data_IF_800403803075
#
_entry.id   IF_800403803075
#
_cell.length_a   1.000
_cell.length_b   1.000
_cell.length_c   1.000
_cell.angle_alpha   90.00
_cell.angle_beta   90.00
_cell.angle_gamma   90.00
#
_symmetry.space_group_name_H-M   'P 1'
#
loop_
_entity.id
_entity.type
_entity.pdbx_description
1 polymer ?
#
# COMPACT_ATOMS: atom_id res chain seq x y z
N UNK A 1 9.90 5.91 0.71
CA UNK A 1 8.96 5.42 1.17
C UNK A 1 8.66 4.59 2.83
N UNK A 2 8.21 4.21 3.38
CA UNK A 2 7.58 3.53 4.68
C UNK A 2 7.40 2.16 4.35
N UNK A 3 8.37 1.36 4.32
CA UNK A 3 8.27 0.03 4.51
C UNK A 3 8.02 -0.72 5.61
N UNK A 4 6.79 -1.67 6.23
CA UNK A 4 6.60 -2.07 7.30
C UNK A 4 6.07 -3.97 6.99
N UNK A 5 7.11 -4.63 7.15
CA UNK A 5 6.24 -6.24 6.77
C UNK A 5 5.72 -6.27 7.63
N UNK A 6 4.53 -7.42 7.26
CA UNK A 6 3.19 -7.53 7.89
C UNK A 6 3.51 -8.58 8.92
N UNK A 7 2.73 -9.33 9.91
CA UNK A 7 3.21 -10.21 10.89
C UNK A 7 3.41 -11.55 10.27
N UNK A 8 2.76 -11.95 9.00
CA UNK A 8 3.52 -12.78 8.40
C UNK A 8 4.27 -12.79 7.38
N UNK A 9 4.98 -11.61 7.24
CA UNK A 9 6.69 -11.98 6.50
C UNK A 9 7.46 -12.49 7.34
N UNK A 10 8.59 -13.48 6.95
CA UNK A 10 9.18 -13.97 7.68
C UNK A 10 10.44 -13.03 8.25
N UNK A 11 10.34 -12.66 9.86
CA UNK A 11 11.64 -12.35 10.19
C UNK A 11 12.67 -12.37 10.40
N UNK A 12 13.95 -10.96 9.72
CA UNK A 12 15.20 -11.42 9.05
C UNK A 12 15.50 -12.01 7.82
N UNK A 13 14.20 -12.42 7.17
CA UNK A 13 14.71 -12.89 5.73
C UNK A 13 14.80 -11.75 4.55
N UNK A 14 15.48 -11.51 3.56
CA UNK A 14 15.34 -10.57 2.45
C UNK A 14 13.89 -9.97 2.06
N UNK A 15 13.45 -10.75 2.34
CA UNK A 15 12.27 -10.20 2.25
C UNK A 15 11.22 -8.93 2.88
N UNK A 16 11.64 -9.24 4.10
CA UNK A 16 11.23 -8.46 5.21
C UNK A 16 12.05 -7.08 4.98
N UNK A 17 13.04 -6.98 4.37
CA UNK A 17 13.80 -5.57 3.85
C UNK A 17 13.69 -5.22 2.71
N UNK A 18 13.17 -5.72 1.70
CA UNK A 18 13.53 -5.56 0.23
C UNK A 18 13.08 -4.32 -0.43
N UNK A 19 13.64 -3.07 -0.08
CA UNK A 19 13.19 -1.89 -1.35
C UNK A 19 12.92 -2.14 -2.62
N UNK A 20 13.79 -2.68 -3.05
CA UNK A 20 13.54 -3.15 -4.89
C UNK A 20 14.17 -4.46 -5.13
N UNK A 21 13.78 -5.02 -5.87
CA UNK A 21 13.81 -6.56 -6.76
C UNK A 21 13.93 -6.14 -8.61
N UNK A 22 15.02 -5.44 -8.44
CA UNK A 22 15.13 -5.41 -10.18
C UNK A 22 15.47 -7.05 -11.02
N UNK A 23 14.70 -6.99 -12.49
CA UNK A 23 14.47 -8.26 -12.92
C UNK A 23 15.15 -7.94 -14.21
N UNK A 24 16.47 -8.76 -14.84
CA UNK A 24 16.86 -8.65 -16.08
C UNK A 24 15.88 -8.82 -17.12
N UNK A 25 16.28 -7.78 -18.28
CA UNK A 25 15.61 -8.51 -19.98
C UNK A 25 15.38 -9.96 -19.60
N UNK A 26 14.34 -10.18 -20.60
CA UNK A 26 13.98 -11.19 -20.54
C UNK A 26 14.81 -11.69 -22.22
N UNK A 27 15.66 -11.07 -22.87
CA UNK A 27 16.31 -11.01 -23.97
C UNK A 27 17.41 -12.19 -23.47
N UNK A 28 18.10 -13.02 -24.60
CA UNK A 28 18.81 -14.18 -24.41
C UNK A 28 20.50 -13.55 -24.61
N UNK A 29 20.37 -13.06 -25.37
CA UNK A 29 21.24 -12.55 -25.99
C UNK A 29 21.77 -10.65 -24.94
N UNK A 30 21.09 -10.63 -24.33
CA UNK A 30 21.22 -9.07 -23.25
C UNK A 30 21.32 -9.69 -21.84
N UNK A 31 21.30 -10.93 -21.43
CA UNK A 31 21.44 -11.34 -19.43
C UNK A 31 21.63 -10.36 -19.28
N UNK A 32 21.29 -10.22 -17.91
CA UNK A 32 21.98 -9.57 -16.59
C UNK A 32 21.77 -8.17 -16.93
N UNK A 33 21.13 -7.42 -18.01
CA UNK A 33 20.58 -6.19 -18.60
C UNK A 33 19.90 -5.70 -17.41
N UNK A 34 20.39 -4.58 -16.51
CA UNK A 34 19.35 -4.38 -15.36
C UNK A 34 18.80 -2.48 -15.97
N UNK A 35 17.80 -2.16 -15.74
CA UNK A 35 17.12 -0.50 -15.60
C UNK A 35 18.10 -0.19 -14.39
N UNK A 36 18.87 1.15 -14.36
CA UNK A 36 19.50 1.23 -13.70
C UNK A 36 18.41 2.34 -12.77
N UNK A 37 18.44 2.19 -11.28
CA UNK A 37 17.95 3.01 -9.56
C UNK A 37 18.61 4.12 -9.10
N UNK A 38 18.08 5.12 -8.66
CA UNK A 38 18.61 5.48 -7.42
C UNK A 38 17.49 5.30 -5.95
N UNK A 39 18.11 4.56 -5.34
CA UNK A 39 17.34 4.48 -4.15
C UNK A 39 17.89 5.01 -2.75
N UNK A 40 16.99 5.70 -2.50
CA UNK A 40 17.56 6.59 -1.39
C UNK A 40 16.51 6.87 -0.41
N UNK A 41 16.79 7.54 0.91
CA UNK A 41 15.20 8.28 1.91
C UNK A 41 14.43 7.24 2.29
N UNK A 42 14.48 5.68 1.59
CA UNK A 42 13.43 4.95 2.11
C UNK A 42 13.71 4.35 3.93
N UNK A 43 12.82 4.16 4.28
CA UNK A 43 12.73 3.60 6.34
C UNK A 43 12.22 2.24 5.81
N UNK A 44 12.81 0.92 6.26
CA UNK A 44 12.17 0.31 6.64
C UNK A 44 11.99 -0.07 8.19
N UNK A 45 11.20 -0.56 8.47
CA UNK A 45 10.75 -0.74 10.07
C UNK A 45 10.88 -2.06 10.69
N UNK A 46 11.98 -1.82 12.00
CA UNK A 46 12.85 -3.01 12.05
C UNK A 46 13.83 -3.10 11.77
N UNK A 47 14.67 -2.30 10.44
CA UNK A 47 15.63 -2.36 10.06
C UNK A 47 16.80 -1.56 9.73
N UNK A 48 17.29 -0.70 10.61
CA UNK A 48 17.98 0.68 10.98
C UNK A 48 19.02 0.24 9.88
N UNK A 49 19.70 -0.84 9.28
CA UNK A 49 21.09 -0.77 8.19
C UNK A 49 20.04 -0.67 7.11
N UNK A 50 19.19 -1.39 6.77
CA UNK A 50 18.51 -0.62 5.24
C UNK A 50 17.92 0.87 5.80
N UNK A 51 17.86 1.03 6.41
CA UNK A 51 17.11 2.61 6.62
C UNK A 51 17.89 3.58 6.41
N UNK A 52 19.31 3.37 7.06
CA UNK A 52 20.43 3.93 6.67
C UNK A 52 20.92 3.84 5.75
N UNK A 53 21.28 3.21 5.05
CA UNK A 53 21.93 2.80 3.39
C UNK A 53 20.82 1.64 3.09
N UNK A 54 19.72 2.20 2.21
CA UNK A 54 19.08 1.73 1.03
C UNK A 54 19.85 0.39 0.17
N UNK A 55 21.12 0.30 0.32
CA UNK A 55 21.74 -0.33 -1.17
C UNK A 55 22.50 -1.16 0.47
N UNK A 56 22.55 -1.19 1.20
CA UNK A 56 22.77 -2.22 2.45
C UNK A 56 22.08 -3.65 2.37
N UNK A 57 21.88 -3.82 1.77
CA UNK A 57 20.76 -5.13 1.56
C UNK A 57 19.42 -4.52 0.99
N UNK A 58 18.95 -3.65 1.11
CA UNK A 58 17.63 -3.38 0.68
C UNK A 58 17.36 -3.24 -1.18
N UNK A 59 18.24 -3.28 -1.45
CA UNK A 59 18.14 -3.06 -3.29
C UNK A 59 18.71 -4.99 -3.45
N UNK A 60 17.99 -6.11 -4.30
CA UNK A 60 18.22 -7.57 -3.95
C UNK A 60 17.67 -7.37 -5.67
N UNK A 61 19.05 -8.68 -6.20
CA UNK A 61 18.46 -9.50 -7.38
C UNK A 61 18.21 -10.80 -6.86
N UNK A 62 18.40 -11.13 -8.30
CA UNK A 62 18.36 -12.82 -8.31
C UNK A 62 19.48 -13.86 -7.65
N UNK A 63 19.35 -14.58 -6.70
CA UNK A 63 20.41 -14.94 -6.26
C UNK A 63 21.40 -15.88 -6.82
N UNK A 64 22.18 -15.73 -7.17
CA UNK A 64 23.43 -15.28 -8.05
C UNK A 64 24.79 -15.35 -7.77
N UNK A 65 26.19 -15.93 -8.35
CA UNK A 65 27.15 -15.90 -7.78
C UNK A 65 27.44 -13.94 -7.66
N UNK A 66 26.92 -13.20 -9.22
CA UNK A 66 27.57 -12.38 -8.90
C UNK A 66 26.61 -10.99 -8.58
N UNK A 67 25.72 -11.51 -7.65
CA UNK A 67 24.40 -10.66 -7.02
C UNK A 67 25.09 -9.10 -6.49
N UNK A 68 25.85 -9.25 -5.98
CA UNK A 68 26.76 -7.72 -5.41
C UNK A 68 27.41 -7.26 -6.50
N UNK A 69 28.09 -7.44 -7.93
CA UNK A 69 28.23 -6.69 -8.93
C UNK A 69 26.96 -6.30 -9.50
N UNK A 70 26.33 -6.78 -9.59
CA UNK A 70 25.22 -6.66 -10.67
C UNK A 70 24.39 -5.32 -9.46
N UNK A 71 23.83 -5.13 -8.60
CA UNK A 71 23.52 -4.43 -7.57
C UNK A 71 24.52 -2.94 -7.53
N UNK A 72 25.95 -3.04 -7.80
CA UNK A 72 26.32 -2.34 -7.85
C UNK A 72 26.28 -1.56 -9.13
N UNK A 73 26.10 -2.01 -10.91
CA UNK A 73 25.98 -1.65 -11.55
C UNK A 73 24.53 -1.09 -11.72
N UNK A 74 23.34 -1.65 -11.09
CA UNK A 74 21.95 -0.80 -11.19
C UNK A 74 21.91 0.25 -10.55
N UNK A 75 23.35 0.82 -9.49
CA UNK A 75 23.18 1.79 -8.30
C UNK A 75 23.23 3.54 -9.87
N UNK A 76 23.13 4.43 -9.28
CA UNK A 76 22.85 5.85 -9.95
C UNK A 76 23.14 6.33 -8.69
N UNK A 77 24.10 7.59 -8.81
CA UNK A 77 24.53 8.29 -7.39
C UNK A 77 23.39 9.83 -7.24
N UNK A 78 22.82 9.79 -8.40
CA UNK A 78 22.18 11.00 -8.72
C UNK A 78 20.51 10.80 -9.22
N UNK A 79 19.37 11.45 -8.66
CA UNK A 79 17.94 10.91 -9.27
C UNK A 79 17.98 11.32 -10.48
N UNK A 80 16.95 10.49 -10.92
CA UNK A 80 17.08 10.99 -12.30
C UNK A 80 15.68 12.20 -12.41
N UNK A 81 15.95 13.24 -13.60
CA UNK A 81 15.25 14.06 -13.33
C UNK A 81 13.31 13.92 -13.62
N UNK A 82 12.75 14.01 -12.79
CA UNK A 82 11.46 13.74 -12.78
C UNK A 82 10.64 15.09 -13.19
N UNK A 83 9.81 15.12 -13.89
CA UNK A 83 8.58 16.17 -14.04
C UNK A 83 8.24 16.79 -13.06
N UNK A 84 7.81 18.11 -12.65
CA UNK A 84 7.61 18.49 -12.11
C UNK A 84 6.72 18.01 -10.28
N UNK A 85 6.94 17.46 -10.06
CA UNK A 85 6.01 16.62 -9.06
C UNK A 85 6.01 17.21 -7.47
N UNK A 86 4.52 17.29 -7.28
CA UNK A 86 4.49 18.74 -5.82
C UNK A 86 5.46 17.77 -4.79
N UNK A 87 5.75 18.85 -3.34
CA UNK A 87 6.54 18.19 -2.79
C UNK A 87 6.13 16.80 -2.43
N UNK A 88 7.39 16.18 -2.27
CA UNK A 88 8.03 14.76 -1.84
C UNK A 88 8.32 14.58 -0.36
N UNK A 89 6.67 14.05 0.27
CA UNK A 89 7.16 13.63 1.79
C UNK A 89 8.31 13.17 1.83
N UNK A 90 9.35 12.99 2.85
CA UNK A 90 9.82 12.40 3.86
C UNK A 90 9.31 11.08 4.23
N UNK A 91 9.87 9.77 4.03
CA UNK A 91 9.52 8.58 4.09
C UNK A 91 8.43 8.42 5.86
N UNK A 92 8.77 9.26 6.91
CA UNK A 92 8.27 9.36 7.87
C UNK A 92 6.93 9.99 8.37
N UNK A 93 6.88 11.02 7.30
CA UNK A 93 5.71 11.99 7.15
C UNK A 93 5.19 11.45 6.50
N UNK A 94 5.30 10.72 5.09
CA UNK A 94 4.16 10.22 4.28
C UNK A 94 3.90 9.24 4.97
N UNK A 95 4.56 8.01 5.92
CA UNK A 95 3.44 7.06 6.69
C UNK A 95 2.44 7.97 7.72
N UNK A 96 2.93 8.89 8.47
CA UNK A 96 1.97 9.61 9.29
C UNK A 96 1.05 10.18 8.67
N UNK A 97 0.98 10.73 7.11
CA UNK A 97 0.27 11.26 6.24
C UNK A 97 -0.92 10.24 6.35
N UNK A 98 -0.23 8.82 5.26
CA UNK A 98 -1.23 8.19 5.21
C UNK A 98 -2.08 7.66 6.04
N UNK A 99 -1.79 7.41 7.54
CA UNK A 99 -2.28 7.13 8.75
C UNK A 99 -3.67 7.70 8.40
N UNK A 100 -3.29 9.10 9.13
CA UNK A 100 -4.15 10.20 8.80
C UNK A 100 -5.61 10.39 8.22
N UNK A 101 -4.96 10.08 6.48
CA UNK A 101 -5.81 10.34 5.78
C UNK A 101 -6.51 9.52 4.46
N UNK A 102 -5.82 8.07 4.67
CA UNK A 102 -6.53 7.09 4.06
C UNK A 102 -7.45 6.50 4.50
N UNK A 103 -8.44 6.30 3.52
CA UNK A 103 -9.89 5.43 3.40
C UNK A 103 -10.58 6.25 4.02
N UNK A 104 -12.23 6.05 3.87
CA UNK A 104 -13.38 6.68 4.46
C UNK A 104 -13.53 7.32 5.16
N UNK A 105 -12.74 8.74 5.50
CA UNK A 105 -12.42 9.20 7.11
C UNK A 105 -12.98 10.66 7.29
N UNK A 106 -14.20 11.01 6.23
CA UNK A 106 -15.13 12.06 6.55
C UNK A 106 -16.44 11.39 6.81
N UNK A 107 -17.41 11.76 7.63
CA UNK A 107 -16.59 13.28 8.78
C UNK A 107 -16.07 12.02 9.95
N UNK A 108 -16.07 11.24 9.75
CA UNK A 108 -15.08 9.95 10.40
C UNK A 108 -14.78 8.88 10.14
N UNK A 109 -13.83 8.25 10.55
CA UNK A 109 -12.91 7.04 9.85
C UNK A 109 -14.29 5.93 10.40
N UNK A 110 -14.52 5.07 9.07
CA UNK A 110 -15.68 3.86 9.12
C UNK A 110 -14.93 2.87 9.99
N UNK A 111 -15.71 1.54 11.28
CA UNK A 111 -14.64 0.62 11.71
C UNK A 111 -14.02 0.44 10.82
N UNK A 112 -14.02 -0.31 9.54
CA UNK A 112 -13.37 -0.88 8.90
C UNK A 112 -11.88 -0.21 8.30
N UNK A 113 -11.69 1.17 8.08
CA UNK A 113 -10.67 1.78 7.72
C UNK A 113 -9.98 1.88 9.22
N UNK A 114 -10.76 2.17 10.44
CA UNK A 114 -9.99 2.78 11.71
C UNK A 114 -9.54 1.46 12.37
N UNK A 115 -10.21 -0.20 12.29
CA UNK A 115 -9.31 -1.30 11.94
C UNK A 115 -7.93 -1.34 11.32
N UNK A 116 -8.37 -0.99 10.18
CA UNK A 116 -7.24 -1.47 9.05
C UNK A 116 -5.77 -0.44 9.43
N UNK A 117 -6.06 0.93 9.66
CA UNK A 117 -5.04 2.14 10.32
C UNK A 117 -4.53 1.59 11.90
N UNK A 118 -5.25 0.87 12.75
CA UNK A 118 -4.99 0.33 14.21
C UNK A 118 -3.82 -0.59 13.38
N UNK A 119 -4.35 -1.85 12.79
CA UNK A 119 -3.39 -3.21 12.53
C UNK A 119 -2.10 -2.56 11.80
N UNK A 120 -2.15 -1.44 10.98
CA UNK A 120 -0.54 -0.80 10.46
C UNK A 120 0.02 -0.15 11.03
N UNK A 121 -0.68 0.84 12.11
CA UNK A 121 -0.07 1.46 13.48
C UNK A 121 0.87 0.72 14.03
N UNK A 122 0.06 -0.19 14.99
CA UNK A 122 0.49 -1.66 15.85
C UNK A 122 1.40 -2.65 15.34
N UNK A 123 0.90 -2.94 14.28
CA UNK A 123 1.41 -4.68 13.67
C UNK A 123 1.19 -5.52 14.44
N UNK A 124 -0.31 -5.30 14.75
CA UNK A 124 -1.03 -6.43 15.68
C UNK A 124 -2.90 -6.57 14.51
N UNK A 125 -2.38 -7.42 14.14
CA UNK A 125 -4.04 -8.45 14.04
C UNK A 125 -5.15 -8.26 14.65
N UNK A 126 -6.11 -7.45 14.11
CA UNK A 126 -7.62 -7.63 14.85
C UNK A 126 -8.15 -8.39 13.86
N UNK A 127 -8.85 -9.40 14.67
CA UNK A 127 -9.67 -10.30 14.84
C UNK A 127 -10.64 -10.46 15.17
N UNK A 128 -12.07 -11.15 14.90
CA UNK A 128 -13.08 -11.39 15.76
C UNK A 128 -12.99 -12.85 17.03
N UNK A 129 -12.96 -12.87 17.73
CA UNK A 129 -12.87 -13.93 18.72
C UNK A 129 -13.55 -15.32 18.39
N UNK A 130 -14.59 -14.88 17.86
CA UNK A 130 -15.29 -16.44 17.46
C UNK A 130 -15.31 -16.65 16.07
N UNK A 131 -13.95 -15.98 15.37
CA UNK A 131 -13.58 -16.24 13.81
C UNK A 131 -13.85 -17.50 13.89
N UNK A 132 -14.44 -18.36 12.57
CA UNK A 132 -14.35 -19.86 12.29
C UNK A 132 -13.04 -19.63 11.06
N UNK A 133 -12.10 -20.20 10.89
CA UNK A 133 -11.32 -20.79 9.94
C UNK A 133 -12.47 -20.86 8.63
N UNK A 134 -11.67 -20.94 7.47
CA UNK A 134 -12.19 -21.37 6.37
C UNK A 134 -12.66 -22.46 6.24
N UNK A 135 -14.03 -22.22 5.91
CA UNK A 135 -14.47 -23.72 5.10
C UNK A 135 -13.25 -24.70 4.23
N UNK A 136 -13.43 -25.99 4.78
CA UNK A 136 -12.66 -26.81 3.98
C UNK A 136 -12.91 -27.17 2.74
N UNK A 137 -12.41 -26.99 1.24
CA UNK A 137 -13.06 -26.96 0.03
C UNK A 137 -11.94 -27.92 -0.86
N UNK A 138 -12.47 -28.90 -1.14
CA UNK A 138 -11.37 -29.89 -2.11
C UNK A 138 -10.83 -29.09 -3.44
N UNK A 139 -11.39 -28.19 -3.88
CA UNK A 139 -10.98 -27.17 -4.61
C UNK A 139 -10.18 -26.01 -3.89
N UNK A 140 -10.14 -25.77 -2.85
CA UNK A 140 -9.13 -24.77 -2.66
C UNK A 140 -7.73 -25.32 -2.03
N UNK A 141 -6.38 -25.30 -3.23
CA UNK A 141 -5.15 -25.33 -1.89
C UNK A 141 -4.54 -24.22 -1.38
N UNK A 142 -4.82 -24.14 0.23
CA UNK A 142 -4.29 -23.31 1.02
C UNK A 142 -2.37 -23.61 0.59
N UNK A 143 -1.67 -22.42 0.51
CA UNK A 143 -0.55 -22.38 1.35
C UNK A 143 -0.19 -22.25 2.60
N UNK A 144 -1.44 -21.56 3.39
CA UNK A 144 -1.26 -21.22 4.96
C UNK A 144 -2.47 -22.25 5.48
N UNK A 145 -2.27 -21.89 6.95
CA UNK A 145 -3.07 -22.72 8.01
C UNK A 145 -4.40 -21.86 7.29
N UNK A 146 -5.49 -22.63 8.24
CA UNK A 146 -6.79 -22.37 8.07
C UNK A 146 -7.32 -21.21 8.47
N UNK A 147 -6.47 -21.21 9.94
CA UNK A 147 -6.42 -19.50 10.61
C UNK A 147 -5.45 -18.43 10.48
N UNK A 148 -4.82 -18.50 9.47
CA UNK A 148 -4.14 -17.37 8.49
C UNK A 148 -4.68 -15.91 8.97
N UNK A 149 -5.89 -15.73 9.20
CA UNK A 149 -6.37 -14.70 9.31
C UNK A 149 -6.04 -13.87 11.00
N UNK A 150 -5.60 -15.04 11.72
CA UNK A 150 -4.98 -14.28 12.65
C UNK A 150 -3.43 -13.80 12.63
N UNK A 151 -3.43 -13.80 11.66
CA UNK A 151 -1.71 -13.23 11.18
C UNK A 151 -2.16 -12.07 9.62
N UNK A 152 -3.43 -11.90 9.31
CA UNK A 152 -4.02 -10.78 8.57
C UNK A 152 -3.93 -10.98 7.30
N UNK A 153 -4.46 -12.22 6.98
CA UNK A 153 -5.10 -13.28 5.92
C UNK A 153 -6.19 -13.92 5.88
N UNK A 154 -7.16 -12.64 5.76
CA UNK A 154 -8.61 -12.72 6.20
C UNK A 154 -9.45 -13.09 4.86
N UNK A 155 -9.72 -13.88 5.07
CA UNK A 155 -10.95 -15.30 4.08
C UNK A 155 -12.34 -15.04 3.93
N UNK A 156 -12.77 -14.14 4.85
CA UNK A 156 -14.12 -13.73 5.61
C UNK A 156 -14.26 -12.85 6.40
N UNK A 157 -14.74 -11.79 5.74
CA UNK A 157 -15.37 -10.83 6.53
C UNK A 157 -15.79 -11.07 7.93
N UNK A 158 -16.65 -11.97 8.43
CA UNK A 158 -16.94 -12.29 9.76
C UNK A 158 -15.76 -12.39 10.33
N UNK A 159 -14.70 -13.02 10.09
CA UNK A 159 -13.26 -13.03 11.15
C UNK A 159 -12.42 -11.90 11.04
N UNK A 160 -13.24 -10.50 11.09
CA UNK A 160 -12.60 -9.12 11.45
C UNK A 160 -14.11 -8.21 11.85
N UNK A 161 -15.25 -8.73 12.07
CA UNK A 161 -16.14 -8.48 12.51
C UNK A 161 -17.72 -8.18 11.40
N UNK A 162 -17.44 -8.72 10.27
CA UNK A 162 -18.24 -8.25 8.80
C UNK A 162 -18.57 -6.99 8.17
N UNK A 163 -19.30 -7.22 7.42
CA UNK A 163 -19.68 -6.17 7.24
C UNK A 163 -20.61 -4.75 8.06
N UNK A 164 -19.67 -3.36 8.03
CA UNK A 164 -20.59 -2.14 8.50
C UNK A 164 -22.12 -2.28 7.78
N UNK A 165 -22.99 -2.00 9.24
CA UNK A 165 -23.70 -1.54 8.81
C UNK A 165 -23.89 0.31 9.10
N UNK A 166 -24.35 0.86 7.44
CA UNK A 166 -23.94 2.21 7.73
C UNK A 166 -25.47 3.09 7.84
N UNK A 167 -25.64 3.58 8.89
CA UNK A 167 -26.90 4.38 8.85
C UNK A 167 -27.00 5.80 8.56
N UNK A 168 -27.68 6.50 8.12
CA UNK A 168 -27.07 7.97 7.78
C UNK A 168 -28.10 8.46 6.67
N UNK A 169 -28.27 9.77 6.62
CA UNK A 169 -28.62 10.11 5.44
C UNK A 169 -27.88 11.08 4.09
N UNK A 170 -27.80 10.24 3.01
CA UNK A 170 -27.30 9.93 1.81
C UNK A 170 -26.82 12.13 1.47
N UNK A 171 -26.10 12.15 0.93
CA UNK A 171 -26.42 13.42 0.39
C UNK A 171 -26.81 13.81 -0.51
N UNK A 172 -27.71 14.65 -1.01
CA UNK A 172 -28.20 15.26 -2.52
C UNK A 172 -27.23 14.94 -3.19
N UNK A 173 -27.68 13.99 -4.08
CA UNK A 173 -26.84 14.15 -5.54
C UNK A 173 -27.95 13.81 -6.92
N UNK A 174 -28.23 14.96 -7.52
CA UNK A 174 -29.86 14.99 -8.42
C UNK A 174 -28.92 14.43 -9.78
N UNK A 175 -28.22 14.20 -9.93
CA UNK A 175 -27.56 13.68 -11.68
C UNK A 175 -27.45 11.93 -11.25
N UNK A 176 -26.69 12.03 -9.99
CA UNK A 176 -26.26 10.43 -9.52
C UNK A 176 -24.70 10.31 -10.38
N UNK A 177 -24.38 11.35 -10.24
CA UNK A 177 -22.66 11.48 -10.61
C UNK A 177 -21.53 10.76 -9.17
N UNK A 178 -22.00 11.07 -8.39
CA UNK A 178 -21.05 10.87 -7.47
C UNK A 178 -20.48 11.87 -6.18
N UNK A 179 -21.08 12.79 -6.96
CA UNK A 179 -20.67 13.75 -6.02
C UNK A 179 -21.96 15.00 -5.25
N UNK A 180 -21.84 15.45 -4.20
CA UNK A 180 -22.76 16.00 -2.86
C UNK A 180 -23.28 17.11 -4.15
N UNK A 181 -24.71 17.88 -4.34
CA UNK A 181 -25.38 19.26 -4.88
C UNK A 181 -24.84 19.80 -3.81
N UNK A 182 -24.24 20.05 -2.61
CA UNK A 182 -23.90 21.02 -2.26
C UNK A 182 -22.08 21.26 -2.35
N UNK A 183 -21.49 20.21 -2.52
CA UNK A 183 -19.88 20.72 -2.64
C UNK A 183 -19.80 20.55 -4.35
N UNK A 184 -20.98 20.00 -5.25
CA UNK A 184 -20.61 20.71 -6.76
C UNK A 184 -21.09 22.53 -6.92
N UNK A 185 -21.91 22.64 -6.02
CA UNK A 185 -21.90 24.37 -6.30
C UNK A 185 -21.17 25.21 -5.17
N UNK A 186 -20.67 24.51 -4.43
CA UNK A 186 -19.46 25.38 -3.68
C UNK A 186 -18.17 25.36 -4.67
N UNK A 187 -17.97 24.92 -5.38
CA UNK A 187 -17.17 24.32 -6.34
C UNK A 187 -17.20 24.77 -7.76
N UNK A 188 -18.34 25.22 -8.33
CA UNK A 188 -19.10 26.15 -9.34
C UNK A 188 -19.74 24.87 -10.76
N UNK A 189 -19.99 23.62 -9.78
CA UNK A 189 -19.97 22.61 -11.00
C UNK A 189 -21.73 22.47 -10.85
N UNK A 190 -22.73 22.47 -11.41
CA UNK A 190 -23.66 22.49 -11.83
C UNK A 190 -24.27 20.96 -11.30
N UNK A 191 -25.20 20.50 -10.33
CA UNK A 191 -25.65 19.43 -9.61
C UNK A 191 -27.08 18.80 -10.60
N UNK A 192 -26.79 19.23 -11.92
CA UNK A 192 -28.09 18.51 -12.88
C UNK A 192 -27.53 18.28 -14.39
N UNK A 193 -25.58 17.76 -14.60
CA UNK A 193 -25.06 17.46 -15.42
C UNK A 193 -23.83 16.69 -14.97
N UNK A 194 -24.01 15.40 -14.99
CA UNK A 194 -23.10 14.11 -14.52
C UNK A 194 -22.02 14.03 -15.47
N UNK A 195 -21.56 15.50 -16.33
CA UNK A 195 -20.52 15.16 -17.56
C UNK A 195 -19.67 16.33 -16.73
N UNK A 196 -19.78 17.06 -15.96
CA UNK A 196 -19.16 17.83 -15.51
C UNK A 196 -18.49 17.47 -14.40
N UNK A 197 -18.46 16.17 -13.99
CA UNK A 197 -17.17 15.38 -12.58
C UNK A 197 -15.82 15.57 -13.78
N UNK A 198 -15.88 16.19 -14.51
CA UNK A 198 -14.26 15.92 -15.29
C UNK A 198 -13.48 17.44 -15.53
N UNK A 199 -14.65 18.50 -15.09
CA UNK A 199 -14.22 19.76 -14.48
C UNK A 199 -13.96 19.95 -12.65
N UNK A 200 -13.81 19.22 -12.56
CA UNK A 200 -13.11 19.25 -10.96
C UNK A 200 -12.12 18.97 -11.49
N UNK A 201 -11.35 20.39 -10.42
CA UNK A 201 -10.05 21.14 -10.77
C UNK A 201 -9.16 20.29 -9.62
N UNK A 202 -9.79 19.87 -8.72
CA UNK A 202 -8.64 19.33 -7.65
C UNK A 202 -8.78 17.54 -7.51
N UNK A 203 -10.02 16.92 -8.35
CA UNK A 203 -9.92 15.99 -8.82
C UNK A 203 -10.18 14.90 -7.14
N UNK A 204 -10.37 15.83 -6.13
CA UNK A 204 -11.18 15.21 -4.87
C UNK A 204 -12.23 14.50 -4.36
N UNK A 205 -12.93 14.55 -5.51
CA UNK A 205 -14.62 13.94 -5.35
C UNK A 205 -15.37 13.20 -3.96
#
# INVERSE_FOLDING_TARGET
NYYKPGPITPAGEPIAYRILKPESGRDKDQKNLFGKAYVAGNVVDGNPKVTQDNWAGGVQVEDQPDAAKIVAEIRTDKPFTLPNMNAVLPAQEAYQYVLANAGCTLPKRDAVDARIVQDVRTGKITYAKNAQPAAPSPYIKRRLPADSYKQGIIVDPAQVGGYPVYAGKPYADADNDGMPDKWETAHGLNPKNAADTTQDRDKDG
#
